data_IF_074115482403
#
_entry.id   IF_074115482403
#
_cell.length_a   1.000
_cell.length_b   1.000
_cell.length_c   1.000
_cell.angle_alpha   90.00
_cell.angle_beta   90.00
_cell.angle_gamma   90.00
#
_symmetry.space_group_name_H-M   'P 1'
#
loop_
_entity.id
_entity.type
_entity.pdbx_description
1 polymer ?
#
# COMPACT_ATOMS: atom_id res chain seq x y z
N UNK A 1 -5.43 4.27 -18.62
CA UNK A 1 -5.78 4.73 -16.99
C UNK A 1 -5.41 3.72 -15.92
N UNK A 2 -4.56 4.32 -15.22
CA UNK A 2 -3.62 3.90 -14.23
C UNK A 2 -4.45 2.55 -13.04
N UNK A 3 -3.26 1.60 -13.24
CA UNK A 3 -4.42 0.40 -12.21
C UNK A 3 -3.14 0.52 -11.10
N UNK A 4 -3.64 0.38 -9.93
CA UNK A 4 -2.70 0.40 -8.24
C UNK A 4 -3.31 -1.02 -8.00
N UNK A 5 -2.35 -2.26 -8.25
CA UNK A 5 -2.78 -3.72 -7.73
C UNK A 5 -2.15 -3.82 -6.07
N UNK A 6 -2.37 -3.91 -4.96
CA UNK A 6 -1.74 -3.93 -3.88
C UNK A 6 -2.14 -5.09 -2.89
N UNK A 7 -0.99 -5.35 -2.71
CA UNK A 7 -1.48 -6.36 -0.91
C UNK A 7 -1.29 -5.21 0.26
N UNK A 8 -2.87 -5.74 1.09
CA UNK A 8 -2.53 -4.85 2.10
C UNK A 8 -1.68 -5.42 3.59
N UNK A 9 -1.94 -6.05 3.76
CA UNK A 9 -0.18 -6.74 5.00
C UNK A 9 0.60 -6.21 4.46
N UNK A 10 1.70 -5.05 5.27
CA UNK A 10 2.84 -5.25 5.26
C UNK A 10 3.38 -4.15 3.85
N UNK A 11 2.32 -3.98 3.19
CA UNK A 11 2.35 -3.30 1.66
C UNK A 11 1.38 -1.74 1.39
N UNK A 12 -0.17 -1.80 1.08
CA UNK A 12 -0.98 -0.62 1.78
C UNK A 12 -0.92 0.02 3.34
N UNK A 13 -1.31 -1.25 4.02
CA UNK A 13 -1.37 -1.24 5.43
C UNK A 13 0.10 -1.02 6.60
N UNK A 14 1.10 -1.53 5.85
CA UNK A 14 2.50 -1.09 6.31
C UNK A 14 3.22 0.09 6.42
N UNK A 15 4.01 0.31 7.13
CA UNK A 15 4.40 1.80 7.17
C UNK A 15 4.29 2.59 8.37
N UNK A 16 4.64 3.93 8.15
CA UNK A 16 3.50 5.20 9.62
C UNK A 16 2.37 5.50 8.58
N UNK A 17 1.29 6.24 9.76
CA UNK A 17 0.50 6.47 9.54
C UNK A 17 0.65 7.44 8.72
N UNK A 18 1.27 8.62 8.51
CA UNK A 18 1.75 9.91 7.51
C UNK A 18 1.90 9.10 6.55
N UNK A 19 2.40 8.11 5.94
CA UNK A 19 2.95 7.68 4.74
C UNK A 19 1.31 7.14 4.04
N UNK A 20 0.78 6.21 5.03
CA UNK A 20 -0.57 6.07 4.63
C UNK A 20 -1.26 6.93 3.90
N UNK A 21 -1.38 8.36 5.12
CA UNK A 21 -2.20 9.23 4.48
C UNK A 21 -1.76 10.09 3.19
N UNK A 22 -0.56 10.26 3.16
CA UNK A 22 0.11 10.66 1.70
C UNK A 22 -0.34 10.09 0.48
N UNK A 23 0.06 8.70 0.56
CA UNK A 23 -0.48 7.75 -0.31
C UNK A 23 -2.39 7.80 -0.40
N UNK A 24 -3.14 8.13 0.06
CA UNK A 24 -4.12 8.22 -0.07
C UNK A 24 -4.63 9.80 -0.43
N UNK A 25 -3.98 10.38 0.09
CA UNK A 25 -4.34 12.13 -0.64
C UNK A 25 -3.85 12.20 -1.98
N UNK A 26 -2.66 11.34 -2.30
CA UNK A 26 -2.55 11.29 -3.75
C UNK A 26 -3.54 10.66 -4.33
N UNK A 27 -3.82 9.18 -4.09
CA UNK A 27 -5.11 8.49 -4.76
C UNK A 27 -6.30 9.39 -4.82
N UNK A 28 -6.50 10.36 -3.71
CA UNK A 28 -7.84 11.06 -3.65
C UNK A 28 -7.67 11.72 -5.15
N UNK A 29 -7.11 12.60 -4.96
CA UNK A 29 -6.91 13.83 -5.75
C UNK A 29 -6.46 13.20 -7.84
N UNK A 30 -6.00 11.99 -7.15
CA UNK A 30 -6.10 11.20 -8.91
C UNK A 30 -7.09 10.47 -8.74
N UNK A 31 -8.42 10.19 -9.14
CA UNK A 31 -9.62 9.44 -9.28
C UNK A 31 -9.68 8.72 -10.42
N UNK A 32 -9.03 8.87 -11.16
CA UNK A 32 -8.31 8.13 -12.43
C UNK A 32 -7.76 7.08 -12.55
N UNK A 33 -6.99 6.91 -10.97
CA UNK A 33 -6.23 5.42 -10.64
C UNK A 33 -6.91 4.39 -9.95
N UNK A 34 -7.43 3.47 -10.75
CA UNK A 34 -8.14 2.40 -9.99
C UNK A 34 -7.18 1.88 -8.73
N UNK A 35 -7.95 1.47 -8.48
CA UNK A 35 -7.23 0.76 -6.79
C UNK A 35 -7.70 -0.41 -7.02
N UNK A 36 -7.21 -1.54 -6.99
CA UNK A 36 -7.25 -3.24 -6.60
C UNK A 36 -6.58 -3.67 -5.63
N UNK A 37 -7.37 -4.87 -4.56
CA UNK A 37 -6.55 -5.53 -3.29
C UNK A 37 -6.47 -6.71 -3.91
N UNK A 38 -4.91 -7.16 -3.29
CA UNK A 38 -4.76 -8.21 -3.88
C UNK A 38 -3.91 -8.92 -2.70
N UNK A 39 -4.83 -9.83 -1.92
CA UNK A 39 -4.57 -10.22 -0.55
C UNK A 39 -4.76 -11.54 -0.14
N UNK A 40 -4.18 -12.39 1.13
CA UNK A 40 -4.61 -13.25 1.73
C UNK A 40 -5.86 -13.24 3.01
N UNK A 41 -6.54 -11.88 3.07
CA UNK A 41 -7.45 -11.64 3.88
C UNK A 41 -8.62 -12.24 3.03
N UNK A 42 -9.78 -12.86 4.25
CA UNK A 42 -10.92 -12.98 3.35
C UNK A 42 -12.43 -11.93 3.44
N UNK A 43 -13.25 -11.95 2.92
CA UNK A 43 -14.29 -10.59 3.42
C UNK A 43 -14.62 -9.49 4.09
N UNK A 44 -14.56 -10.39 5.83
CA UNK A 44 -14.79 -9.99 6.67
C UNK A 44 -13.70 -9.27 7.06
N UNK A 45 -12.32 -9.67 6.64
CA UNK A 45 -11.01 -9.31 7.26
C UNK A 45 -10.58 -7.77 6.63
N UNK A 46 -11.61 -7.58 4.94
CA UNK A 46 -10.97 -6.70 4.42
C UNK A 46 -12.07 -5.70 4.60
N UNK A 47 -13.74 -5.46 5.28
CA UNK A 47 -14.00 -4.78 5.61
C UNK A 47 -13.61 -4.44 6.60
N UNK A 48 -13.15 -5.03 7.60
CA UNK A 48 -12.44 -4.14 9.12
C UNK A 48 -11.38 -3.09 8.69
N UNK A 49 -10.08 -3.90 7.45
CA UNK A 49 -9.36 -2.55 6.90
C UNK A 49 -10.09 -1.27 5.94
N UNK A 50 -11.31 -1.78 5.72
CA UNK A 50 -11.91 -0.48 5.07
C UNK A 50 -12.25 0.02 6.57
N UNK A 51 -12.70 -0.17 7.54
CA UNK A 51 -13.05 0.67 8.31
C UNK A 51 -12.28 2.14 8.83
N UNK A 52 -10.77 2.04 8.48
CA UNK A 52 -9.70 2.69 8.62
C UNK A 52 -10.08 3.64 7.37
N UNK A 53 -9.85 5.27 7.62
CA UNK A 53 -10.09 5.95 6.90
C UNK A 53 -8.95 6.66 5.87
N UNK A 54 -7.91 6.16 6.28
CA UNK A 54 -6.95 5.89 5.04
C UNK A 54 -6.81 4.80 4.11
N UNK A 55 -7.62 4.10 4.36
CA UNK A 55 -7.37 2.87 3.19
C UNK A 55 -8.56 2.75 2.15
N UNK A 56 -7.46 3.24 1.19
CA UNK A 56 -8.54 3.30 -0.53
C UNK A 56 -9.20 2.34 -0.69
N UNK A 57 -10.76 3.12 -1.29
CA UNK A 57 -11.81 2.48 -2.01
C UNK A 57 -11.55 1.25 -3.02
N UNK A 58 -11.65 0.42 -3.01
CA UNK A 58 -10.86 -1.00 -4.02
C UNK A 58 -11.76 -0.65 -5.00
N UNK A 59 -11.96 -0.54 -6.36
CA UNK A 59 -13.16 -0.80 -7.55
C UNK A 59 -12.98 -2.07 -7.62
N UNK A 60 -11.91 -2.95 -7.17
CA UNK A 60 -11.85 -4.53 -7.59
C UNK A 60 -11.16 -5.25 -6.13
N UNK A 61 -11.82 -6.69 -5.64
CA UNK A 61 -10.95 -7.32 -4.97
C UNK A 61 -10.74 -8.75 -4.99
N UNK A 62 -9.66 -8.69 -5.02
CA UNK A 62 -8.88 -9.87 -4.98
C UNK A 62 -8.41 -10.96 -3.49
N UNK A 63 -9.59 -11.57 -3.27
CA UNK A 63 -9.44 -11.75 -1.69
C UNK A 63 -8.82 -14.05 -1.87
N UNK A 64 -8.53 -14.42 -0.68
CA UNK A 64 -8.42 -15.44 -0.22
C UNK A 64 -7.74 -16.32 -1.11
N UNK A 65 -6.15 -15.72 -1.24
CA UNK A 65 -4.89 -15.62 -1.79
C UNK A 65 -5.33 -15.69 -3.33
N UNK A 66 -6.62 -14.90 -4.15
CA UNK A 66 -6.95 -15.15 -5.34
C UNK A 66 -7.76 -16.41 -5.49
N UNK A 67 -8.16 -16.88 -4.79
CA UNK A 67 -9.23 -17.88 -4.79
C UNK A 67 -10.59 -17.15 -5.10
N UNK A 68 -10.82 -15.85 -5.15
CA UNK A 68 -12.44 -15.04 -4.39
C UNK A 68 -11.88 -13.95 -5.52
N UNK A 69 -12.88 -13.41 -6.19
CA UNK A 69 -12.62 -12.04 -6.97
C UNK A 69 -14.19 -11.28 -6.77
N UNK A 70 -14.06 -10.15 -6.22
CA UNK A 70 -14.92 -9.73 -6.03
C UNK A 70 -15.39 -8.09 -6.31
N UNK A 71 -16.19 -7.28 -6.68
CA UNK A 71 -16.91 -5.94 -7.25
C UNK A 71 -16.51 -5.42 -6.16
N UNK A 72 -15.72 -4.36 -5.65
CA UNK A 72 -15.16 -3.61 -4.62
C UNK A 72 -16.20 -2.44 -3.81
N UNK A 73 -17.19 -2.01 -4.84
CA UNK A 73 -19.00 -1.67 -4.22
C UNK A 73 -20.05 -2.28 -3.66
N UNK A 74 -20.32 -3.50 -4.23
CA UNK A 74 -21.51 -4.27 -3.58
C UNK A 74 -21.03 -5.62 -2.95
N UNK A 75 -19.45 -6.18 -3.33
CA UNK A 75 -18.94 -7.00 -2.74
C UNK A 75 -19.18 -8.31 -3.70
N UNK A 76 -20.31 -8.88 -4.99
CA UNK A 76 -20.79 -9.30 -5.39
C UNK A 76 -19.11 -10.30 -5.87
N UNK A 77 -19.71 -11.76 -6.18
CA UNK A 77 -18.35 -12.67 -6.79
C UNK A 77 -18.24 -12.29 -8.55
N UNK A 78 -17.60 -11.78 -9.33
CA UNK A 78 -17.56 -11.68 -10.27
C UNK A 78 -17.11 -13.10 -11.29
N UNK A 79 -18.65 -13.32 -11.74
CA UNK A 79 -18.83 -14.34 -12.93
C UNK A 79 -18.59 -14.03 -14.05
N UNK A 80 -18.22 -14.98 -15.23
CA UNK A 80 -17.59 -16.24 -14.68
C UNK A 80 -16.47 -16.36 -14.22
N UNK A 81 -15.45 -15.58 -14.07
CA UNK A 81 -14.24 -15.71 -13.28
C UNK A 81 -14.05 -16.14 -12.15
N UNK A 82 -14.74 -15.99 -11.58
CA UNK A 82 -14.83 -17.16 -9.99
C UNK A 82 -14.37 -18.82 -10.12
N UNK A 83 -15.51 -18.51 -11.21
CA UNK A 83 -16.03 -20.03 -11.57
C UNK A 83 -14.41 -20.52 -12.24
N UNK A 84 -14.22 -20.06 -12.92
CA UNK A 84 -12.67 -20.26 -13.62
C UNK A 84 -11.36 -20.39 -12.79
N UNK A 85 -10.97 -19.58 -11.56
CA UNK A 85 -10.10 -19.62 -10.96
C UNK A 85 -10.50 -20.84 -9.82
N UNK A 86 -11.19 -21.05 -9.36
CA UNK A 86 -11.68 -22.59 -8.72
C UNK A 86 -12.21 -23.73 -9.85
N UNK A 87 -11.70 -23.72 -10.73
CA UNK A 87 -12.10 -24.99 -11.78
C UNK A 87 -11.47 -26.00 -11.46
N UNK A 88 -11.89 -27.25 -10.91
CA UNK A 88 -11.60 -28.47 -10.48
C UNK A 88 -11.25 -28.29 -8.61
N UNK A 89 -11.76 -27.84 -8.10
CA UNK A 89 -11.70 -27.17 -6.90
C UNK A 89 -12.60 -28.30 -6.11
N UNK A 90 -11.91 -29.08 -5.64
CA UNK A 90 -13.00 -30.08 -4.92
C UNK A 90 -13.82 -29.82 -3.44
N UNK A 91 -13.69 -28.49 -2.60
CA UNK A 91 -14.19 -28.01 -2.03
C UNK A 91 -12.83 -28.30 -0.34
N UNK A 92 -13.65 -27.51 0.56
CA UNK A 92 -12.75 -27.69 1.78
C UNK A 92 -12.77 -28.43 2.54
N UNK A 93 -13.91 -29.51 2.77
CA UNK A 93 -14.30 -31.12 3.08
C UNK A 93 -13.32 -31.69 2.71
N UNK A 94 -13.12 -32.02 1.76
CA UNK A 94 -11.92 -33.16 0.93
C UNK A 94 -10.99 -32.64 1.21
N UNK A 95 -10.29 -31.72 1.25
CA UNK A 95 -9.18 -31.14 1.65
C UNK A 95 -8.66 -31.59 3.32
N UNK A 96 -9.76 -31.06 4.04
CA UNK A 96 -9.50 -31.25 5.43
C UNK A 96 -9.37 -32.87 5.87
N UNK A 97 -10.54 -33.48 5.14
CA UNK A 97 -10.61 -35.17 5.79
C UNK A 97 -9.29 -35.59 5.08
N UNK A 98 -8.42 -35.28 3.75
CA UNK A 98 -7.40 -35.63 3.40
C UNK A 98 -6.03 -35.48 4.44
N UNK A 99 -6.34 -34.19 4.90
CA UNK A 99 -5.30 -33.49 5.79
C UNK A 99 -5.12 -33.98 7.43
N UNK A 100 -6.33 -34.53 7.44
CA UNK A 100 -6.96 -35.39 9.20
C UNK A 100 -5.66 -35.65 9.61
N UNK A 101 -4.89 -36.97 8.44
CA UNK A 101 -3.88 -37.82 9.15
C UNK A 101 -2.55 -36.87 9.79
N UNK A 102 -2.60 -35.42 9.48
CA UNK A 102 -0.99 -34.61 9.66
C UNK A 102 -1.17 -33.89 11.46
N UNK A 103 -0.74 -34.37 12.35
CA UNK A 103 -1.49 -33.98 13.73
C UNK A 103 -0.67 -32.93 13.98
N UNK A 104 0.51 -32.09 13.09
CA UNK A 104 1.09 -30.89 13.17
C UNK A 104 0.00 -29.62 12.36
N UNK A 105 -1.03 -30.01 11.41
CA UNK A 105 -2.19 -29.08 11.44
C UNK A 105 -3.37 -28.88 12.14
N UNK A 106 -3.66 -27.95 12.46
CA UNK A 106 -4.92 -27.20 13.29
C UNK A 106 -5.18 -26.74 12.29
N UNK A 107 -6.69 -27.05 12.07
CA UNK A 107 -7.83 -26.53 11.02
C UNK A 107 -8.42 -25.16 12.08
N UNK A 108 -8.43 -24.34 10.64
CA UNK A 108 -9.07 -22.51 11.18
C UNK A 108 -10.43 -22.76 10.97
N UNK A 109 -11.38 -23.15 12.13
CA UNK A 109 -12.89 -23.28 12.40
C UNK A 109 -13.14 -22.04 12.19
N UNK A 110 -12.40 -20.70 12.47
CA UNK A 110 -13.21 -19.28 12.73
C UNK A 110 -12.94 -18.47 11.39
N UNK A 111 -11.97 -19.08 10.60
CA UNK A 111 -11.22 -18.11 9.43
C UNK A 111 -12.44 -18.65 8.23
N UNK A 112 -12.81 -17.70 7.61
CA UNK A 112 -13.32 -17.84 5.95
C UNK A 112 -13.04 -18.41 5.00
N UNK A 113 -13.81 -19.74 5.08
CA UNK A 113 -13.14 -20.74 3.86
C UNK A 113 -13.75 -20.89 2.64
N UNK A 114 -13.72 -20.04 1.73
CA UNK A 114 -14.13 -19.31 0.71
C UNK A 114 -12.97 -19.67 -0.48
N UNK A 115 -13.23 -21.09 -0.96
CA UNK A 115 -12.21 -21.30 -1.93
C UNK A 115 -11.06 -21.27 -1.94
N UNK A 116 -10.59 -21.81 0.29
CA UNK A 116 -9.63 -22.27 0.48
C UNK A 116 -10.07 -23.43 1.31
N UNK A 117 -8.92 -23.80 2.13
CA UNK A 117 -8.87 -24.67 3.24
C UNK A 117 -7.53 -24.52 4.28
N UNK A 118 -7.73 -23.64 5.01
CA UNK A 118 -7.08 -23.15 5.91
C UNK A 118 -6.59 -23.78 7.05
N UNK A 119 -5.11 -23.84 8.17
CA UNK A 119 -4.40 -24.35 9.04
C UNK A 119 -3.78 -23.57 9.42
N UNK A 120 -3.10 -24.07 10.72
CA UNK A 120 -2.39 -23.68 11.29
C UNK A 120 -1.47 -24.24 11.09
N UNK A 121 -0.31 -24.02 10.68
CA UNK A 121 1.27 -24.69 10.78
C UNK A 121 2.75 -24.23 11.06
N UNK A 122 2.92 -24.72 11.75
CA UNK A 122 4.52 -24.26 12.12
C UNK A 122 5.71 -24.30 11.11
N UNK A 123 6.79 -23.65 10.71
CA UNK A 123 7.49 -23.79 9.78
C UNK A 123 8.55 -25.09 9.86
N UNK A 124 8.50 -25.41 10.93
CA UNK A 124 9.36 -26.74 10.75
C UNK A 124 8.89 -28.04 10.41
N UNK A 125 7.16 -27.94 10.94
CA UNK A 125 6.25 -29.55 10.30
C UNK A 125 5.73 -29.24 9.18
N UNK A 126 6.37 -28.07 8.00
CA UNK A 126 5.89 -27.79 6.88
C UNK A 126 6.43 -29.45 6.05
N UNK A 127 6.03 -30.55 5.49
CA UNK A 127 6.79 -31.50 5.31
C UNK A 127 6.13 -31.72 3.24
N UNK A 128 6.92 -32.40 2.63
CA UNK A 128 6.72 -32.84 1.69
C UNK A 128 5.58 -33.47 1.18
N UNK A 129 5.34 -34.47 2.33
CA UNK A 129 4.10 -35.27 3.16
C UNK A 129 2.85 -34.59 2.73
N UNK A 130 2.74 -33.33 3.24
CA UNK A 130 1.56 -32.17 3.51
C UNK A 130 1.15 -31.84 2.25
N UNK A 131 2.33 -31.77 1.65
CA UNK A 131 2.10 -31.22 0.54
C UNK A 131 1.76 -32.12 -0.90
N UNK A 132 2.11 -32.83 -0.59
CA UNK A 132 1.90 -34.13 -2.27
C UNK A 132 0.35 -34.71 -1.67
N UNK A 133 -0.27 -34.57 -0.12
CA UNK A 133 -1.63 -35.04 -0.06
C UNK A 133 -2.78 -34.06 -0.42
N UNK A 134 -1.94 -32.38 -0.19
CA UNK A 134 -3.03 -31.08 -1.28
C UNK A 134 -2.82 -31.29 -2.91
N UNK A 135 -1.71 -31.71 -3.41
CA UNK A 135 -1.44 -31.65 -4.66
C UNK A 135 -2.21 -32.77 -5.32
N UNK A 136 -2.05 -34.20 -4.44
CA UNK A 136 -2.89 -35.27 -5.05
C UNK A 136 -4.33 -35.10 -5.11
N UNK A 137 -4.82 -33.48 -4.71
CA UNK A 137 -6.15 -33.31 -4.71
C UNK A 137 -6.66 -32.53 -6.02
N UNK A 138 -5.60 -32.19 -6.92
CA UNK A 138 -5.21 -31.57 -7.73
C UNK A 138 -5.45 -30.19 -7.52
N UNK A 139 -5.14 -29.76 -6.11
CA UNK A 139 -4.91 -28.44 -5.74
C UNK A 139 -3.87 -27.73 -5.03
N UNK A 140 -3.57 -26.27 -5.31
CA UNK A 140 -2.20 -25.76 -5.01
C UNK A 140 -2.32 -25.47 -3.02
N UNK A 141 -0.84 -24.79 -3.30
CA UNK A 141 -1.09 -24.51 -1.51
C UNK A 141 -0.10 -23.15 -1.18
N UNK A 142 -0.57 -22.61 -0.36
CA UNK A 142 0.27 -20.97 -0.03
C UNK A 142 0.61 -21.78 1.69
N UNK A 143 1.86 -21.03 1.78
CA UNK A 143 2.44 -21.04 3.61
C UNK A 143 2.62 -19.69 3.54
N UNK A 144 2.37 -18.66 4.74
CA UNK A 144 2.70 -17.92 4.93
C UNK A 144 2.63 -17.11 6.46
N UNK A 145 3.54 -15.88 6.81
CA UNK A 145 3.80 -15.63 8.07
C UNK A 145 4.09 -16.32 9.18
N UNK A 146 5.52 -17.61 8.43
CA UNK A 146 5.72 -18.66 9.52
C UNK A 146 4.25 -19.47 10.17
N UNK A 147 3.13 -19.36 9.81
CA UNK A 147 2.20 -19.93 10.73
C UNK A 147 0.97 -20.34 9.69
N UNK A 148 0.63 -19.65 8.94
CA UNK A 148 -0.43 -20.09 7.72
C UNK A 148 -0.28 -20.89 6.68
N UNK A 149 -0.78 -22.09 6.63
CA UNK A 149 -1.16 -22.70 5.37
C UNK A 149 -2.58 -23.16 5.09
N UNK A 150 -2.23 -22.67 3.84
CA UNK A 150 -3.98 -23.12 2.89
C UNK A 150 -3.73 -23.97 1.73
N UNK A 151 -4.71 -24.67 1.40
CA UNK A 151 -5.03 -25.42 0.56
C UNK A 151 -5.82 -24.77 -0.54
N UNK A 152 -5.66 -24.88 -1.93
CA UNK A 152 -6.21 -23.76 -2.96
C UNK A 152 -6.30 -23.82 -4.03
N UNK A 153 -7.40 -23.57 -4.55
CA UNK A 153 -7.70 -24.06 -6.28
C UNK A 153 -6.21 -23.87 -6.94
N UNK A 154 -5.79 -24.70 -7.70
CA UNK A 154 -5.04 -25.31 -8.36
C UNK A 154 -4.51 -23.80 -9.32
N UNK A 155 -5.60 -23.19 -10.31
CA UNK A 155 -5.55 -21.78 -10.54
C UNK A 155 -5.71 -20.78 -10.02
N UNK A 156 -5.77 -21.06 -8.48
CA UNK A 156 -5.74 -19.59 -7.62
C UNK A 156 -4.14 -19.47 -7.01
N UNK A 157 -4.19 -18.07 -7.62
CA UNK A 157 -2.94 -17.31 -6.81
C UNK A 157 -3.24 -16.07 -7.37
N UNK A 158 -3.14 -14.94 -6.21
CA UNK A 158 -3.02 -13.43 -6.74
C UNK A 158 -2.67 -12.96 -7.98
N UNK A 159 -1.74 -13.09 -8.63
CA UNK A 159 -1.09 -13.31 -9.97
C UNK A 159 -2.11 -13.95 -11.20
N UNK A 160 -2.32 -15.07 -10.85
CA UNK A 160 -3.35 -15.54 -11.61
C UNK A 160 -5.18 -14.83 -12.09
N UNK A 161 -5.15 -14.74 -10.36
CA UNK A 161 -6.69 -13.79 -10.69
C UNK A 161 -6.78 -12.32 -11.28
N UNK A 162 -5.29 -11.44 -10.82
CA UNK A 162 -5.21 -10.28 -11.80
C UNK A 162 -4.83 -10.53 -13.13
N UNK A 163 -4.83 -11.86 -13.69
CA UNK A 163 -4.67 -11.69 -15.33
C UNK A 163 -5.69 -12.04 -15.60
N UNK A 164 -6.66 -12.96 -15.13
CA UNK A 164 -7.82 -13.29 -15.31
C UNK A 164 -8.93 -12.13 -15.04
N UNK A 165 -8.64 -10.97 -14.31
CA UNK A 165 -9.37 -10.35 -14.11
C UNK A 165 -9.16 -9.16 -14.87
N UNK A 166 -7.60 -8.71 -15.22
CA UNK A 166 -6.98 -7.80 -16.38
C UNK A 166 -7.62 -8.12 -17.82
N UNK A 167 -7.66 -9.58 -18.32
CA UNK A 167 -8.69 -10.11 -19.12
C UNK A 167 -9.81 -9.45 -19.30
N UNK A 168 -10.72 -9.40 -17.96
CA UNK A 168 -11.99 -9.80 -18.62
C UNK A 168 -12.34 -8.02 -18.80
N UNK A 169 -11.82 -7.22 -17.98
CA UNK A 169 -12.21 -5.86 -18.22
C UNK A 169 -11.07 -5.15 -19.09
N UNK A 170 -10.53 -5.68 -20.14
CA UNK A 170 -9.79 -5.38 -21.22
C UNK A 170 -8.46 -4.45 -20.95
N UNK A 171 -7.69 -4.81 -19.16
CA UNK A 171 -6.69 -4.16 -19.20
C UNK A 171 -5.57 -4.08 -19.86
N UNK A 172 -4.66 -2.92 -20.30
CA UNK A 172 -3.17 -3.59 -20.61
C UNK A 172 -2.49 -3.85 -19.71
N UNK A 173 -1.54 -4.54 -19.93
CA UNK A 173 -0.36 -4.85 -18.71
C UNK A 173 -0.08 -3.22 -18.71
N UNK A 174 0.78 -2.98 -19.22
CA UNK A 174 1.78 -2.15 -19.25
C UNK A 174 0.99 -0.97 -18.29
N UNK A 175 -0.61 -0.81 -17.99
CA UNK A 175 -1.41 0.13 -16.93
C UNK A 175 -1.58 -0.63 -15.92
N UNK A 176 -0.93 -1.63 -15.84
CA UNK A 176 -0.54 -2.22 -13.88
C UNK A 176 0.28 -1.81 -13.43
N UNK A 177 0.37 -1.33 -11.91
CA UNK A 177 1.56 -1.50 -10.82
C UNK A 177 1.08 -2.19 -10.02
N UNK A 178 1.66 -3.13 -9.87
CA UNK A 178 1.34 -4.69 -8.60
C UNK A 178 2.47 -3.60 -7.54
N UNK A 179 2.14 -4.31 -6.30
CA UNK A 179 2.65 -3.73 -4.81
C UNK A 179 2.67 -4.93 -4.58
N UNK A 180 3.73 -5.14 -3.38
CA UNK A 180 3.56 -6.61 -3.27
C UNK A 180 5.02 -6.50 -1.57
N UNK A 181 4.59 -7.20 -0.62
CA UNK A 181 6.25 -7.02 0.34
C UNK A 181 6.40 -8.99 0.33
N UNK A 182 5.51 -10.07 0.67
CA UNK A 182 5.45 -11.08 0.99
C UNK A 182 6.17 -12.44 -0.33
N UNK A 183 5.86 -13.73 0.00
CA UNK A 183 6.44 -14.88 -1.61
C UNK A 183 5.30 -14.74 -2.02
N UNK A 184 4.10 -14.31 -1.24
CA UNK A 184 2.57 -14.53 -1.94
C UNK A 184 2.19 -13.78 -3.20
N UNK A 185 2.99 -12.98 -3.40
CA UNK A 185 2.94 -11.73 -3.86
C UNK A 185 3.27 -11.70 -5.32
N UNK A 186 4.65 -12.84 -5.22
CA UNK A 186 5.63 -13.34 -6.48
C UNK A 186 4.60 -13.65 -7.74
N UNK A 187 3.98 -13.94 -7.40
CA UNK A 187 2.38 -14.74 -8.54
C UNK A 187 2.43 -12.93 -9.32
N UNK A 188 2.23 -12.06 -8.59
CA UNK A 188 1.90 -10.65 -9.65
C UNK A 188 2.69 -9.87 -10.03
N UNK A 189 3.95 -10.20 -9.75
CA UNK A 189 4.91 -10.00 -10.38
C UNK A 189 5.68 -10.25 -11.85
N UNK A 190 5.09 -11.35 -11.81
CA UNK A 190 5.28 -12.39 -13.37
C UNK A 190 4.15 -12.35 -14.21
N UNK A 191 3.49 -11.17 -13.95
CA UNK A 191 2.45 -10.86 -15.14
C UNK A 191 2.93 -10.10 -16.22
N UNK A 192 3.97 -9.56 -16.09
CA UNK A 192 4.60 -8.63 -16.88
C UNK A 192 4.23 -7.34 -16.68
N UNK A 193 3.76 -6.60 -15.78
CA UNK A 193 3.09 -5.42 -15.45
C UNK A 193 4.37 -4.26 -14.55
N UNK A 194 4.02 -3.54 -14.66
CA UNK A 194 4.90 -2.60 -13.33
C UNK A 194 4.73 -3.03 -11.91
N UNK A 195 6.28 -3.35 -11.41
CA UNK A 195 5.97 -4.03 -9.90
C UNK A 195 7.02 -2.76 -9.18
N UNK A 196 6.28 -3.20 -8.18
CA UNK A 196 7.35 -2.48 -6.54
C UNK A 196 7.19 -3.27 -5.32
N UNK A 197 8.74 -4.10 -4.85
CA UNK A 197 8.50 -4.45 -3.92
C UNK A 197 9.02 -3.64 -2.66
N UNK A 198 8.15 -3.57 -2.05
CA UNK A 198 8.25 -2.29 -0.85
C UNK A 198 9.54 -2.47 -0.10
N UNK A 199 9.58 -1.43 0.56
CA UNK A 199 10.85 -1.76 2.34
C UNK A 199 11.42 -2.64 2.37
N UNK A 200 10.25 -3.31 3.08
CA UNK A 200 9.89 -3.91 4.47
C UNK A 200 9.41 -5.53 3.76
N UNK A 201 10.02 -5.35 2.47
CA UNK A 201 9.39 -7.23 1.91
C UNK A 201 10.44 -7.72 2.29
N UNK A 202 10.08 -8.92 2.27
CA UNK A 202 10.56 -10.40 2.90
C UNK A 202 11.97 -10.78 2.22
N UNK A 203 12.76 -11.38 3.02
CA UNK A 203 14.00 -11.89 1.93
C UNK A 203 14.04 -12.91 1.14
N UNK A 204 12.68 -13.79 1.39
CA UNK A 204 12.10 -14.43 0.21
C UNK A 204 11.76 -14.39 -0.77
N UNK A 205 10.62 -12.72 -0.71
CA UNK A 205 10.35 -12.89 -2.16
C UNK A 205 11.51 -11.96 -2.96
N UNK A 206 12.24 -10.99 -1.91
CA UNK A 206 13.40 -10.42 -2.57
C UNK A 206 14.09 -11.98 -3.48
N UNK A 207 14.93 -12.67 -2.92
CA UNK A 207 15.56 -13.58 -3.72
C UNK A 207 15.04 -13.97 -4.47
N UNK A 208 13.56 -14.12 -4.47
CA UNK A 208 12.67 -14.78 -5.34
C UNK A 208 12.37 -14.23 -6.81
N UNK A 209 12.93 -12.46 -6.61
CA UNK A 209 12.98 -11.42 -7.81
C UNK A 209 13.76 -11.28 -8.74
N UNK A 210 15.12 -11.66 -7.85
CA UNK A 210 16.48 -11.31 -8.34
C UNK A 210 16.47 -12.17 -9.87
N UNK A 211 15.84 -13.26 -9.95
CA UNK A 211 15.85 -14.35 -11.56
C UNK A 211 15.18 -13.71 -12.39
N UNK A 212 14.02 -12.34 -12.33
CA UNK A 212 13.10 -12.02 -12.81
C UNK A 212 13.66 -10.15 -13.20
N UNK A 213 13.21 -9.39 -14.46
CA UNK A 213 13.63 -8.26 -14.41
C UNK A 213 13.38 -7.45 -13.48
N UNK A 214 14.29 -5.69 -13.59
CA UNK A 214 14.42 -5.12 -12.88
C UNK A 214 13.20 -4.61 -11.84
N UNK A 215 12.56 -5.37 -11.48
CA UNK A 215 11.16 -4.67 -10.14
C UNK A 215 12.11 -3.75 -9.24
N UNK A 216 11.54 -2.52 -9.31
CA UNK A 216 12.22 -1.56 -8.30
C UNK A 216 11.83 -1.91 -6.92
N UNK A 217 13.06 -1.82 -6.11
CA UNK A 217 12.82 -2.09 -4.80
C UNK A 217 13.29 -0.46 -3.77
N UNK A 218 12.35 0.31 -3.51
CA UNK A 218 12.59 1.65 -2.46
C UNK A 218 12.91 1.06 -1.13
N UNK A 219 14.09 2.02 -0.45
CA UNK A 219 14.40 1.59 1.00
C UNK A 219 13.05 2.16 1.32
N UNK A 220 12.07 2.90 1.18
CA UNK A 220 10.38 3.08 1.80
C UNK A 220 9.57 1.97 1.79
N UNK A 221 9.06 2.14 3.11
CA UNK A 221 7.85 0.68 3.08
C UNK A 221 6.85 0.89 3.54
N UNK A 222 6.22 -0.68 2.78
CA UNK A 222 4.61 -0.22 2.62
C UNK A 222 4.13 0.87 1.94
N UNK A 223 2.50 1.54 2.29
CA UNK A 223 2.46 2.83 2.18
C UNK A 223 3.16 3.92 1.08
N UNK A 224 4.51 4.22 2.12
CA UNK A 224 5.50 4.75 1.48
C UNK A 224 6.42 4.63 -0.41
N UNK A 225 6.52 2.99 -0.17
CA UNK A 225 7.29 2.69 -1.22
C UNK A 225 6.33 2.58 -2.41
N UNK A 226 5.06 2.18 -2.31
CA UNK A 226 3.70 2.23 -3.20
C UNK A 226 3.30 3.87 -3.86
N UNK A 227 3.75 4.76 -3.00
CA UNK A 227 3.22 6.56 -3.66
C UNK A 227 4.26 6.35 -3.88
N UNK A 228 6.19 6.05 -3.54
CA UNK A 228 7.06 6.29 -4.15
C UNK A 228 7.21 6.13 -6.12
N UNK A 229 6.77 4.32 -6.13
CA UNK A 229 6.62 4.02 -7.34
C UNK A 229 5.07 4.47 -8.25
N UNK A 230 4.40 5.04 -7.56
CA UNK A 230 3.18 6.02 -8.73
C UNK A 230 3.63 6.63 -8.69
N UNK A 231 4.32 7.62 -8.26
CA UNK A 231 5.29 9.62 -8.68
C UNK A 231 6.47 9.31 -9.43
N UNK A 232 7.38 7.65 -9.84
CA UNK A 232 8.23 7.56 -10.83
C UNK A 232 7.74 6.95 -11.71
N UNK A 233 6.47 6.50 -11.67
CA UNK A 233 5.64 6.35 -13.07
C UNK A 233 4.63 7.68 -13.67
N UNK A 234 4.92 8.93 -13.19
CA UNK A 234 3.76 9.98 -13.45
C UNK A 234 2.51 9.45 -13.17
N UNK A 235 1.80 8.61 -12.25
CA UNK A 235 0.56 7.87 -12.22
C UNK A 235 -0.27 8.80 -11.15
N UNK A 236 0.66 9.39 -10.30
CA UNK A 236 0.11 10.51 -9.29
C UNK A 236 1.40 11.74 -8.94
N UNK A 237 0.56 13.03 -8.60
CA UNK A 237 1.60 13.64 -7.96
C UNK A 237 1.33 14.46 -6.90
N UNK A 238 2.69 14.62 -5.86
CA UNK A 238 2.47 15.11 -4.58
C UNK A 238 1.94 16.45 -4.68
N UNK A 239 0.59 16.98 -4.13
CA UNK A 239 0.73 18.36 -4.49
C UNK A 239 1.37 18.98 -3.62
N UNK A 240 1.30 20.84 -3.80
CA UNK A 240 2.72 21.27 -3.17
C UNK A 240 1.81 21.53 -2.19
N UNK A 241 3.22 21.39 -0.81
CA UNK A 241 2.84 22.16 0.03
C UNK A 241 2.10 23.21 0.49
N UNK A 242 1.39 23.39 1.42
CA UNK A 242 0.58 24.80 1.89
C UNK A 242 0.95 25.78 1.48
N UNK A 243 0.94 26.56 0.76
CA UNK A 243 1.25 27.52 0.35
C UNK A 243 0.87 28.93 1.56
N UNK A 244 1.39 29.70 2.62
CA UNK A 244 0.74 30.62 3.46
C UNK A 244 1.55 31.78 2.80
N UNK A 245 0.68 32.46 2.14
CA UNK A 245 0.79 33.59 1.81
C UNK A 245 0.59 34.56 2.82
N UNK A 246 1.30 35.37 3.35
CA UNK A 246 0.99 36.35 4.72
C UNK A 246 2.05 37.29 4.43
N UNK A 247 1.29 38.61 4.97
CA UNK A 247 2.22 40.11 4.66
C UNK A 247 3.25 40.54 5.67
N UNK A 248 3.78 39.39 6.32
CA UNK A 248 4.20 39.69 7.70
C UNK A 248 5.23 38.08 8.05
N UNK A 249 6.47 37.92 7.99
CA UNK A 249 7.20 37.15 8.39
C UNK A 249 7.07 36.21 9.58
N UNK A 250 7.08 35.06 9.98
CA UNK A 250 6.50 34.48 11.21
C UNK A 250 7.88 34.90 12.50
N UNK A 251 9.13 35.00 11.84
CA UNK A 251 10.06 36.13 13.28
C UNK A 251 10.41 37.30 12.75
N UNK A 252 10.80 38.45 13.28
CA UNK A 252 11.17 39.68 13.07
C UNK A 252 12.86 39.95 13.25
N UNK A 253 13.89 40.20 12.79
CA UNK A 253 14.84 40.80 13.26
C UNK A 253 15.31 41.63 13.65
N UNK A 254 15.75 42.58 14.42
CA UNK A 254 16.85 43.70 14.67
C UNK A 254 17.62 44.19 15.34
N UNK A 255 18.57 44.90 14.91
CA UNK A 255 19.83 44.82 15.66
C UNK A 255 20.15 45.44 16.91
N UNK A 256 18.98 45.84 17.41
CA UNK A 256 18.96 45.91 19.17
C UNK A 256 18.62 44.85 19.79
N UNK A 257 17.66 43.64 19.68
CA UNK A 257 16.89 42.42 19.77
C UNK A 257 17.02 41.46 19.15
N UNK A 258 17.85 41.06 18.15
CA UNK A 258 18.61 39.56 17.18
C UNK A 258 16.31 39.42 16.41
N UNK A 259 16.97 38.27 16.30
CA UNK A 259 15.66 37.43 16.21
C UNK A 259 14.48 36.99 17.00
N UNK A 260 13.52 38.00 16.65
CA UNK A 260 12.08 37.49 17.99
C UNK A 260 10.86 37.16 17.36
N UNK A 261 10.14 36.93 17.99
CA UNK A 261 8.26 36.33 17.30
C UNK A 261 7.58 37.39 17.56
N UNK A 262 7.39 38.01 16.55
CA UNK A 262 6.56 39.29 15.91
C UNK A 262 5.28 39.05 17.05
N UNK A 263 4.75 40.06 17.53
CA UNK A 263 3.47 40.63 17.86
C UNK A 263 2.34 40.32 17.05
N UNK A 264 1.34 39.34 17.66
CA UNK A 264 0.17 39.05 16.72
C UNK A 264 -1.32 39.47 18.01
N UNK A 265 -1.76 41.06 17.53
CA UNK A 265 -2.78 41.28 18.41
C UNK A 265 -4.26 40.50 18.56
N UNK A 266 -3.75 39.98 17.07
CA UNK A 266 -5.27 39.16 16.58
C UNK A 266 -5.58 37.44 16.45
N UNK A 267 -3.91 37.06 16.87
CA UNK A 267 -4.29 35.31 17.27
C UNK A 267 -3.89 35.11 15.81
N UNK A 268 -4.08 36.02 14.55
CA UNK A 268 -3.76 35.00 13.34
C UNK A 268 -2.15 34.19 12.84
N UNK A 269 -0.89 35.20 13.59
CA UNK A 269 -0.04 34.80 12.95
C UNK A 269 0.82 32.80 14.30
N UNK A 270 -0.23 33.35 15.59
CA UNK A 270 0.09 32.12 16.52
C UNK A 270 -0.59 30.97 15.72
N UNK A 271 -1.83 30.84 15.48
CA UNK A 271 -2.56 30.24 14.57
C UNK A 271 -2.11 29.53 13.32
N UNK A 272 -1.48 30.02 12.25
CA UNK A 272 -1.27 29.88 11.30
C UNK A 272 0.44 29.51 11.37
N UNK A 273 1.30 29.63 12.37
CA UNK A 273 2.77 29.06 13.37
C UNK A 273 2.19 27.57 13.61
N UNK A 274 1.24 27.58 14.25
CA UNK A 274 0.48 26.32 14.95
C UNK A 274 0.29 25.21 13.74
N UNK A 275 0.33 25.70 12.19
CA UNK A 275 0.18 24.15 11.21
C UNK A 275 1.10 23.80 10.77
N UNK A 276 2.15 24.41 11.11
CA UNK A 276 4.01 23.76 10.93
C UNK A 276 4.21 22.87 12.57
N UNK A 277 4.24 22.82 13.85
CA UNK A 277 3.83 22.23 14.57
C UNK A 277 2.58 20.90 14.91
N UNK A 278 1.78 20.93 13.82
CA UNK A 278 1.05 20.15 13.32
C UNK A 278 1.67 18.50 12.59
N UNK A 279 2.77 19.06 11.56
CA UNK A 279 2.92 17.61 10.88
C UNK A 279 2.39 18.29 9.40
N UNK A 280 2.30 19.27 9.22
CA UNK A 280 1.65 20.20 7.53
C UNK A 280 2.44 20.55 7.19
N UNK A 281 2.89 19.91 5.71
CA UNK A 281 3.69 20.04 4.57
C UNK A 281 3.02 21.51 4.41
N UNK A 282 3.75 22.84 4.51
CA UNK A 282 3.78 24.03 4.44
C UNK A 282 4.64 24.94 3.93
N UNK A 283 4.92 25.85 3.10
CA UNK A 283 6.04 26.98 3.18
C UNK A 283 5.05 28.42 3.34
N UNK A 284 6.05 29.35 4.20
CA UNK A 284 5.64 30.51 4.44
C UNK A 284 6.30 31.35 3.38
N UNK A 285 5.18 32.18 2.32
CA UNK A 285 5.78 33.32 1.76
C UNK A 285 5.41 34.27 2.02
N UNK A 286 6.56 35.47 2.28
CA UNK A 286 6.13 36.86 2.67
C UNK A 286 6.93 37.75 1.92
N UNK A 287 6.23 38.55 1.75
CA UNK A 287 7.20 40.17 0.91
C UNK A 287 7.23 40.76 2.12
N UNK A 288 8.79 41.38 1.72
CA UNK A 288 9.54 41.87 3.41
C UNK A 288 10.10 43.36 2.64
N UNK A 289 9.81 44.51 2.79
CA UNK A 289 10.67 46.22 2.71
C UNK A 289 11.59 45.83 3.23
N UNK A 290 12.80 45.69 3.17
CA UNK A 290 13.97 45.80 3.94
C UNK A 290 14.69 47.33 2.95
N UNK A 291 14.70 48.42 4.65
CA UNK A 291 15.30 49.61 4.04
C UNK A 291 17.09 49.64 4.07
N UNK A 292 17.33 48.33 4.13
CA UNK A 292 19.36 48.13 3.63
C UNK A 292 19.04 46.64 2.90
N UNK A 293 19.95 46.78 2.42
CA UNK A 293 20.75 45.29 1.99
C UNK A 293 21.36 44.22 2.65
N UNK A 294 21.85 44.85 3.84
CA UNK A 294 22.66 43.91 4.99
C UNK A 294 21.75 43.27 5.74
N UNK A 295 20.54 43.55 5.68
CA UNK A 295 19.06 42.73 6.28
C UNK A 295 18.88 41.53 5.51
N UNK A 296 19.42 41.41 4.31
CA UNK A 296 18.44 40.15 3.60
C UNK A 296 19.63 39.16 4.13
N UNK A 297 20.99 39.32 4.23
CA UNK A 297 22.35 38.14 4.66
C UNK A 297 22.22 37.75 5.79
N UNK A 298 21.31 38.37 6.62
CA UNK A 298 20.76 37.43 7.88
C UNK A 298 19.75 36.41 7.61
N UNK A 299 19.33 36.67 7.17
CA UNK A 299 17.50 36.12 6.87
C UNK A 299 17.50 34.40 7.19
N UNK A 300 18.71 34.12 6.21
CA UNK A 300 19.41 32.38 5.66
C UNK A 300 19.86 32.28 6.86
N UNK A 301 19.81 32.69 7.55
CA UNK A 301 21.14 31.70 8.82
C UNK A 301 20.48 31.48 10.01
N UNK A 302 18.75 31.95 10.27
CA UNK A 302 18.26 31.86 11.53
C UNK A 302 17.28 29.99 11.38
N UNK A 303 17.46 29.30 11.94
CA UNK A 303 16.58 27.91 11.61
C UNK A 303 15.40 28.49 12.40
N UNK A 304 14.27 29.39 11.94
CA UNK A 304 13.15 29.05 11.97
C UNK A 304 12.36 28.08 12.20
N UNK A 305 12.54 26.40 12.13
CA UNK A 305 12.03 25.57 12.46
C UNK A 305 10.56 25.77 11.12
N UNK A 306 10.36 26.46 10.53
CA UNK A 306 9.47 26.60 9.56
C UNK A 306 9.79 26.76 7.79
N UNK A 307 10.33 26.12 6.83
CA UNK A 307 10.25 26.79 5.51
C UNK A 307 10.14 27.90 4.96
N UNK A 308 11.28 28.92 4.97
CA UNK A 308 10.66 30.02 4.74
C UNK A 308 11.29 30.66 3.19
N UNK A 309 10.85 31.56 2.45
CA UNK A 309 11.29 32.07 1.20
C UNK A 309 11.14 33.10 1.11
N UNK A 310 11.94 34.37 1.70
CA UNK A 310 11.45 36.13 0.93
C UNK A 310 11.59 35.89 -0.42
N UNK A 311 10.90 36.98 -0.95
CA UNK A 311 10.82 37.26 -2.07
C UNK A 311 11.02 38.79 -1.77
N UNK A 312 12.34 39.56 -2.15
CA UNK A 312 12.96 40.63 -2.43
C UNK A 312 11.57 41.76 -3.16
N UNK A 313 11.00 42.35 -3.08
CA UNK A 313 10.12 43.37 -3.68
C UNK A 313 11.16 45.11 -4.08
#
# INVERSE_FOLDING_TARGET
>A
MPILVTDLDGTLLGGAATDRRRLRDALNRHPEVMVVFATGRGLPSIHEALEDPLVPRPRWIIADVGATVLDGVDYTPVQPLQGELRAGWPGTGRIRAALRGFPALTYQDDAPQEGRCSFFLRPEDLTPAIIDAVEALGCSWSYSADRYFDGLPRGASKGNALAALARSQGWPVASILVAGDSLNDLSMFRIGAHGVAVGNSEPTLIAALDGQGAVPRPQQPGAAGVLQALLELGWVETGSSLVIGYHRPPVNWTPEADWQEPSSPNGILPTLRALFSGGMEAVWVTAAVLDQPERAAHLDGYDSRIPLSFLPL
#
